data_IF_132890026684
#
_entry.id   IF_132890026684
#
_cell.length_a   1.000
_cell.length_b   1.000
_cell.length_c   1.000
_cell.angle_alpha   90.00
_cell.angle_beta   90.00
_cell.angle_gamma   90.00
#
_symmetry.space_group_name_H-M   'P 1'
#
loop_
_entity.id
_entity.type
_entity.pdbx_description
1 polymer ?
#
# COMPACT_ATOMS: atom_id res chain seq x y z
N UNK A 1 -19.21 -9.58 6.22
CA UNK A 1 -17.41 -8.97 6.08
C UNK A 1 -16.37 -9.77 6.67
N UNK A 2 -15.60 -10.48 6.19
CA UNK A 2 -14.62 -11.32 6.53
C UNK A 2 -13.68 -10.13 7.60
N UNK A 3 -13.29 -10.30 8.95
CA UNK A 3 -11.98 -9.97 9.50
C UNK A 3 -10.95 -9.20 8.72
N UNK A 4 -10.49 -9.94 7.46
CA UNK A 4 -9.14 -9.53 6.63
C UNK A 4 -9.96 -8.24 6.17
N UNK A 5 -11.48 -8.07 6.05
CA UNK A 5 -11.74 -6.86 4.79
C UNK A 5 -12.01 -5.53 5.89
N UNK A 6 -12.18 -5.70 6.86
CA UNK A 6 -12.33 -4.80 8.54
C UNK A 6 -10.70 -4.66 8.56
N UNK A 7 -9.78 -5.02 8.34
CA UNK A 7 -8.64 -4.84 8.98
C UNK A 7 -7.54 -4.44 7.81
N UNK A 8 -7.95 -4.64 6.70
CA UNK A 8 -7.83 -3.76 5.48
C UNK A 8 -8.03 -2.02 5.68
N UNK A 9 -9.46 -2.49 5.37
CA UNK A 9 -10.09 -0.79 5.85
C UNK A 9 -9.65 -0.48 6.71
N UNK A 10 -9.40 -0.87 7.82
CA UNK A 10 -8.73 0.21 9.10
C UNK A 10 -7.35 0.48 8.83
N UNK A 11 -6.91 -0.21 8.46
CA UNK A 11 -5.14 -0.27 7.77
C UNK A 11 -5.11 1.04 6.94
N UNK A 12 -6.11 1.30 5.70
CA UNK A 12 -5.86 2.29 4.89
C UNK A 12 -6.86 3.47 5.64
N UNK A 13 -7.30 3.59 6.42
CA UNK A 13 -7.38 4.74 7.45
C UNK A 13 -6.60 5.01 8.03
N UNK A 14 -5.93 4.12 8.68
CA UNK A 14 -4.83 4.51 9.39
C UNK A 14 -3.82 4.97 8.90
N UNK A 15 -3.78 4.64 7.28
CA UNK A 15 -2.63 5.53 6.59
C UNK A 15 -3.06 6.84 6.12
N UNK A 16 -4.39 6.91 6.19
CA UNK A 16 -4.78 8.61 5.11
C UNK A 16 -4.40 8.80 6.66
N UNK A 17 -4.93 8.75 7.80
CA UNK A 17 -5.02 9.88 9.37
C UNK A 17 -3.50 10.09 8.74
N UNK A 18 -2.16 9.10 8.89
CA UNK A 18 -1.01 9.65 8.53
C UNK A 18 -0.64 10.57 7.63
N UNK A 19 -1.25 10.17 6.31
CA UNK A 19 -0.79 11.40 5.23
C UNK A 19 -1.15 12.82 5.69
N UNK A 20 -2.62 12.88 6.78
CA UNK A 20 -3.11 14.36 7.02
C UNK A 20 -1.98 14.62 8.11
N UNK A 21 -1.54 13.85 9.00
CA UNK A 21 -1.00 14.66 9.87
C UNK A 21 0.78 14.56 9.38
N UNK A 22 1.16 14.21 8.03
CA UNK A 22 2.41 14.66 7.63
C UNK A 22 2.17 15.71 7.06
N UNK A 23 0.98 16.27 6.22
CA UNK A 23 1.30 17.77 5.92
C UNK A 23 0.84 18.68 7.30
N UNK A 24 0.64 18.47 8.26
CA UNK A 24 0.52 19.89 9.43
C UNK A 24 1.95 20.36 9.18
N UNK A 25 2.30 21.56 9.73
CA UNK A 25 3.30 22.33 9.99
C UNK A 25 4.06 21.89 11.10
N UNK A 26 4.79 21.48 10.95
CA UNK A 26 5.65 21.10 12.32
C UNK A 26 5.52 19.40 12.69
N UNK A 27 4.69 18.49 11.41
CA UNK A 27 4.39 17.08 11.77
C UNK A 27 5.89 16.43 12.22
N UNK A 28 5.68 15.66 13.21
CA UNK A 28 7.27 15.05 13.63
C UNK A 28 8.03 13.96 12.61
N UNK A 29 8.33 14.40 11.75
CA UNK A 29 9.16 13.36 10.70
C UNK A 29 9.82 11.93 11.17
N UNK A 30 10.50 12.14 12.34
CA UNK A 30 11.00 10.63 12.52
C UNK A 30 9.94 9.87 13.19
N UNK A 31 8.64 10.38 13.55
CA UNK A 31 7.27 9.41 13.93
C UNK A 31 6.77 9.14 12.84
N UNK A 32 6.96 9.77 11.72
CA UNK A 32 6.10 9.40 10.00
C UNK A 32 7.31 8.24 9.60
N UNK A 33 8.76 8.69 8.85
CA UNK A 33 9.38 7.32 8.75
C UNK A 33 9.27 6.25 9.66
N UNK A 34 9.04 5.96 10.86
CA UNK A 34 9.13 4.62 11.74
C UNK A 34 7.39 4.27 11.54
N UNK A 35 6.52 5.03 11.62
CA UNK A 35 5.32 4.56 11.71
C UNK A 35 4.70 4.02 10.23
N UNK A 36 4.99 4.54 9.28
CA UNK A 36 4.39 4.39 7.50
C UNK A 36 4.59 3.05 7.33
N UNK A 37 6.27 2.77 7.34
CA UNK A 37 6.50 1.46 6.81
C UNK A 37 5.85 0.19 7.87
N UNK A 38 5.60 0.82 8.97
CA UNK A 38 4.72 -0.68 9.89
C UNK A 38 3.53 -0.55 9.48
N UNK A 39 2.52 0.50 9.33
CA UNK A 39 0.79 0.49 8.60
C UNK A 39 1.14 0.09 7.22
N UNK A 40 1.98 -0.19 6.60
CA UNK A 40 1.70 -0.50 5.17
C UNK A 40 2.60 -1.74 5.02
N UNK A 41 3.18 -2.44 5.56
CA UNK A 41 3.40 -3.63 5.97
C UNK A 41 2.28 -4.47 6.14
N UNK A 42 1.19 -3.71 6.88
CA UNK A 42 0.03 -4.28 8.03
C UNK A 42 -1.54 -4.66 6.68
N UNK A 43 -1.06 -4.38 5.29
CA UNK A 43 -1.50 -4.35 3.78
C UNK A 43 -1.37 -5.57 3.47
N UNK A 44 -2.71 -6.07 3.47
CA UNK A 44 -2.56 -7.63 2.78
C UNK A 44 -1.68 -7.68 1.27
N UNK A 45 -0.92 -8.49 1.38
CA UNK A 45 -0.09 -8.69 0.44
C UNK A 45 -0.49 -9.27 -0.91
N UNK A 46 -1.83 -9.19 -1.38
CA UNK A 46 -2.48 -9.97 -2.47
C UNK A 46 -2.29 -9.10 -3.77
N UNK A 47 -1.68 -8.01 -3.18
CA UNK A 47 -1.15 -7.29 -4.81
C UNK A 47 -0.35 -7.57 -5.44
N UNK A 48 -0.52 -8.39 -6.44
CA UNK A 48 0.71 -8.93 -7.90
C UNK A 48 1.06 -7.75 -7.63
N UNK A 49 2.88 -7.37 -7.64
CA UNK A 49 3.51 -6.29 -8.10
C UNK A 49 2.90 -5.85 -9.57
N UNK A 50 3.27 -4.63 -9.96
CA UNK A 50 3.00 -4.36 -11.03
C UNK A 50 3.84 -4.29 -12.03
N UNK A 51 4.00 -5.85 -12.29
CA UNK A 51 5.37 -6.40 -13.14
C UNK A 51 5.24 -7.82 -12.61
N UNK A 52 4.83 -8.43 -11.90
CA UNK A 52 5.08 -9.90 -11.73
C UNK A 52 4.14 -10.44 -12.09
N UNK A 53 2.71 -10.22 -13.29
CA UNK A 53 2.58 -10.59 -14.44
C UNK A 53 3.44 -10.93 -15.30
N UNK A 54 3.55 -12.39 -15.57
CA UNK A 54 4.44 -12.81 -16.84
C UNK A 54 3.76 -12.00 -17.39
N UNK A 55 4.68 -11.00 -18.73
CA UNK A 55 4.61 -10.52 -19.91
C UNK A 55 3.94 -11.06 -20.45
N UNK A 56 2.25 -10.53 -20.67
CA UNK A 56 1.49 -11.10 -21.59
C UNK A 56 2.52 -11.89 -23.06
N UNK A 57 2.99 -13.13 -23.23
CA UNK A 57 3.82 -13.58 -24.59
C UNK A 57 2.59 -13.27 -25.64
N UNK A 58 2.66 -11.80 -26.08
CA UNK A 58 2.40 -11.49 -27.18
C UNK A 58 2.86 -12.58 -28.12
N UNK A 59 1.97 -13.36 -28.97
CA UNK A 59 2.13 -14.37 -30.33
C UNK A 59 2.70 -13.06 -31.39
N UNK A 60 4.37 -13.39 -31.52
CA UNK A 60 5.07 -12.84 -32.30
C UNK A 60 4.32 -12.88 -33.62
N UNK A 61 4.17 -12.37 -34.41
CA UNK A 61 3.28 -12.44 -35.94
C UNK A 61 4.56 -11.88 -36.73
N UNK A 62 4.73 -13.57 -36.93
CA UNK A 62 5.72 -13.51 -38.17
C UNK A 62 5.12 -13.40 -39.82
N UNK A 63 5.69 -11.95 -39.67
CA UNK A 63 5.72 -11.45 -41.35
C UNK A 63 6.78 -11.70 -42.17
#
# INVERSE_FOLDING_TARGET
MSDSRKDFHRTVLMLCDLALYAHRPGADQEFIKVVGPSLAASLPRDVPSPGAGESPEYPRREW
#
